data_IF_538838527003
#
_entry.id   IF_538838527003
#
_cell.length_a   1.000
_cell.length_b   1.000
_cell.length_c   1.000
_cell.angle_alpha   90.00
_cell.angle_beta   90.00
_cell.angle_gamma   90.00
#
_symmetry.space_group_name_H-M   'P 1'
#
loop_
_entity.id
_entity.type
_entity.pdbx_description
1 polymer ?
#
# COMPACT_ATOMS: atom_id res chain seq x y z
N UNK A 1 1.88 -12.04 -0.68
CA UNK A 1 1.42 -10.89 -0.54
C UNK A 1 2.21 -9.89 -1.88
N UNK A 2 2.68 -10.81 -2.89
CA UNK A 2 3.11 -10.28 -4.00
C UNK A 2 2.10 -9.43 -4.99
N UNK A 3 2.42 -8.42 -5.43
CA UNK A 3 1.19 -7.32 -6.57
C UNK A 3 1.33 -8.07 -7.53
N UNK A 4 -0.31 -8.26 -7.71
CA UNK A 4 -0.84 -8.91 -8.75
C UNK A 4 -1.08 -7.89 -9.81
N UNK A 5 -1.58 -6.71 -9.32
CA UNK A 5 -2.84 -6.04 -10.09
C UNK A 5 -2.43 -4.79 -9.44
N UNK A 6 -2.73 -3.54 -10.12
CA UNK A 6 -2.29 -2.23 -9.67
C UNK A 6 -3.18 -0.96 -10.32
N UNK A 7 -4.31 0.01 -10.25
CA UNK A 7 -4.36 1.03 -11.40
C UNK A 7 -3.09 1.88 -11.95
N UNK A 8 -3.42 1.98 -12.95
CA UNK A 8 -2.99 3.09 -13.87
C UNK A 8 -1.79 4.09 -13.60
N UNK A 9 -2.84 4.90 -12.52
CA UNK A 9 -2.38 6.17 -11.87
C UNK A 9 -1.97 5.63 -10.51
N UNK A 10 -1.03 5.25 -9.52
CA UNK A 10 -0.68 5.07 -8.23
C UNK A 10 1.08 5.96 -7.99
N UNK A 11 1.20 6.70 -7.21
CA UNK A 11 2.15 6.91 -6.51
C UNK A 11 2.77 5.58 -6.50
N UNK A 12 4.21 5.87 -6.96
CA UNK A 12 5.48 4.95 -6.88
C UNK A 12 5.69 4.69 -5.99
N UNK A 13 6.03 5.31 -4.96
CA UNK A 13 6.47 4.44 -3.35
C UNK A 13 4.84 3.38 -2.67
N UNK A 14 3.94 3.83 -3.12
CA UNK A 14 2.65 3.02 -2.83
C UNK A 14 3.27 1.48 -3.48
N UNK A 15 3.78 1.36 -4.20
CA UNK A 15 3.83 -0.44 -5.41
C UNK A 15 4.56 -0.91 -4.33
N UNK A 16 5.88 -0.80 -3.92
CA UNK A 16 6.73 -1.30 -3.68
C UNK A 16 6.26 -1.61 -1.86
N UNK A 17 5.55 -0.27 -1.53
CA UNK A 17 5.58 -0.52 0.46
C UNK A 17 4.08 -1.77 0.63
N UNK A 18 3.70 -1.52 -0.48
CA UNK A 18 2.17 -2.52 0.07
C UNK A 18 2.47 -4.05 -0.24
N UNK A 19 3.29 -3.97 -1.04
CA UNK A 19 3.79 -6.02 -0.90
C UNK A 19 4.60 -5.96 0.09
N UNK A 20 5.30 -5.23 1.35
CA UNK A 20 6.26 -5.19 1.85
C UNK A 20 5.22 -4.96 3.54
N UNK A 21 4.60 -4.35 3.08
CA UNK A 21 3.36 -4.74 4.15
C UNK A 21 2.78 -5.78 4.69
N UNK A 22 2.25 -6.47 3.45
CA UNK A 22 1.81 -7.91 3.66
C UNK A 22 1.99 -8.57 4.07
N UNK A 23 3.65 -8.79 3.96
CA UNK A 23 4.74 -9.54 4.68
C UNK A 23 4.89 -9.51 6.57
N UNK A 24 4.48 -8.06 6.84
CA UNK A 24 4.84 -8.13 7.88
C UNK A 24 3.46 -7.87 8.50
N UNK A 25 1.94 -7.45 8.04
CA UNK A 25 0.86 -7.85 8.49
C UNK A 25 0.96 -9.30 8.47
N UNK A 26 1.45 -10.23 7.38
CA UNK A 26 1.25 -11.49 7.79
C UNK A 26 2.10 -12.81 9.10
N UNK A 27 3.27 -11.67 9.26
CA UNK A 27 3.50 -12.15 10.80
C UNK A 27 3.14 -11.20 11.66
N UNK A 28 2.03 -10.53 12.00
CA UNK A 28 1.17 -10.20 13.05
C UNK A 28 -0.29 -11.22 13.52
N UNK A 29 -0.77 -11.12 11.87
CA UNK A 29 -1.84 -11.86 11.74
C UNK A 29 -1.62 -12.73 10.35
N UNK A 30 -1.33 -14.22 11.02
CA UNK A 30 -1.13 -15.31 10.11
C UNK A 30 -2.36 -15.54 9.33
N UNK A 31 -2.24 -15.25 7.85
CA UNK A 31 -3.29 -15.44 6.90
C UNK A 31 -4.32 -16.54 7.46
N UNK A 32 -3.63 -18.01 7.71
CA UNK A 32 -4.16 -19.13 7.76
C UNK A 32 -5.43 -18.75 9.19
N UNK A 33 -5.04 -17.69 9.86
CA UNK A 33 -6.42 -17.11 11.51
C UNK A 33 -7.63 -16.15 10.41
N UNK A 34 -7.43 -15.89 9.31
CA UNK A 34 -7.95 -14.68 8.90
C UNK A 34 -9.46 -15.25 8.48
N UNK A 35 -10.49 -14.53 8.36
CA UNK A 35 -12.04 -15.00 7.85
C UNK A 35 -12.23 -13.62 6.55
N UNK A 36 -13.45 -14.56 5.97
CA UNK A 36 -14.19 -14.25 5.43
C UNK A 36 -14.64 -12.36 5.64
N UNK A 37 -14.29 -11.17 5.41
CA UNK A 37 -15.33 -10.38 6.01
C UNK A 37 -14.22 -9.55 7.49
N UNK A 38 -13.01 -9.85 7.19
CA UNK A 38 -11.94 -9.93 7.88
C UNK A 38 -11.78 -7.92 7.50
N UNK A 39 -11.23 -6.92 7.81
CA UNK A 39 -10.15 -6.10 7.51
C UNK A 39 -9.38 -5.37 8.06
N UNK A 40 -7.83 -5.66 7.89
CA UNK A 40 -7.02 -5.02 9.32
C UNK A 40 -6.51 -3.46 8.52
N UNK A 41 -6.54 -2.68 8.88
CA UNK A 41 -6.11 -0.83 9.27
C UNK A 41 -4.81 -0.90 9.55
N UNK A 42 -3.60 0.25 8.95
CA UNK A 42 -2.71 0.63 9.67
C UNK A 42 -2.32 1.66 8.53
N UNK A 43 -1.78 2.72 9.48
CA UNK A 43 -1.18 4.00 8.90
C UNK A 43 0.72 3.87 9.31
N UNK A 44 1.23 2.67 10.08
CA UNK A 44 2.23 2.41 10.68
C UNK A 44 3.22 2.91 9.68
N UNK A 45 3.76 4.39 9.54
CA UNK A 45 5.01 4.15 8.26
C UNK A 45 6.31 3.65 8.19
N UNK A 46 6.75 2.66 8.76
CA UNK A 46 7.92 1.98 8.27
C UNK A 46 7.58 0.44 8.10
N UNK A 47 5.79 0.96 8.30
CA UNK A 47 5.25 -0.62 7.19
C UNK A 47 4.74 -0.48 5.82
N UNK A 48 4.53 0.81 5.22
CA UNK A 48 3.85 1.39 4.29
C UNK A 48 4.65 2.19 4.27
N UNK A 49 4.17 3.52 3.58
CA UNK A 49 4.20 4.72 3.05
C UNK A 49 4.96 5.56 3.52
N UNK A 50 5.57 5.51 4.58
CA UNK A 50 6.36 6.54 5.05
C UNK A 50 6.05 7.55 6.39
N UNK A 51 4.58 8.11 5.95
CA UNK A 51 3.97 9.28 6.98
C UNK A 51 2.45 8.59 7.23
N UNK A 52 2.19 8.90 8.46
CA UNK A 52 0.88 8.82 9.09
C UNK A 52 -0.36 9.05 8.50
N UNK A 53 -0.68 10.55 7.47
CA UNK A 53 -1.18 10.50 6.61
C UNK A 53 -1.70 9.22 5.33
N UNK A 54 -1.32 8.41 4.81
CA UNK A 54 -1.63 7.38 4.33
C UNK A 54 -2.09 6.06 5.28
N UNK A 55 -3.40 5.95 5.22
CA UNK A 55 -3.90 5.41 6.32
C UNK A 55 -4.56 3.73 4.91
N UNK A 56 -3.87 2.71 5.34
CA UNK A 56 -4.09 1.79 4.27
C UNK A 56 -5.31 0.63 5.10
N UNK A 57 -5.76 -0.13 4.28
CA UNK A 57 -6.96 -0.71 4.58
C UNK A 57 -6.79 -1.94 3.92
N UNK A 58 -6.80 -3.37 4.39
CA UNK A 58 -6.53 -4.41 3.96
C UNK A 58 -7.27 -5.57 3.75
N UNK A 59 -7.92 -6.88 2.92
CA UNK A 59 -9.00 -7.20 3.21
C UNK A 59 -8.89 -8.66 2.15
N UNK A 60 -8.75 -9.47 3.57
CA UNK A 60 -8.47 -11.16 2.80
C UNK A 60 -9.70 -11.60 1.55
N UNK A 61 -9.45 -11.93 0.44
CA UNK A 61 -10.46 -12.43 -0.34
C UNK A 61 -11.06 -13.62 -0.47
N UNK A 62 -11.77 -14.42 -0.58
CA UNK A 62 -12.11 -15.60 -0.01
C UNK A 62 -12.67 -16.41 -1.23
N UNK A 63 -12.44 -17.25 -1.75
CA UNK A 63 -13.66 -17.73 -2.69
C UNK A 63 -13.44 -19.71 -2.40
N UNK A 64 -14.93 -19.81 -2.29
CA UNK A 64 -15.31 -21.33 -1.72
C UNK A 64 -14.23 -21.85 -0.44
N UNK A 65 -14.73 -21.22 1.01
CA UNK A 65 -13.38 -21.40 1.82
C UNK A 65 -12.11 -20.79 2.31
N UNK A 66 -11.46 -20.47 0.78
CA UNK A 66 -10.21 -20.59 0.32
C UNK A 66 -9.58 -19.09 0.27
N UNK A 67 -8.56 -18.96 1.25
CA UNK A 67 -8.06 -17.36 0.67
C UNK A 67 -7.25 -17.27 -0.77
N UNK A 68 -7.68 -16.59 -2.00
CA UNK A 68 -7.13 -17.02 -3.11
C UNK A 68 -6.46 -15.44 -3.14
N UNK A 69 -6.39 -14.45 -2.50
CA UNK A 69 -6.06 -12.63 -2.77
C UNK A 69 -6.08 -12.14 -1.57
N UNK A 70 -5.17 -11.01 -1.84
CA UNK A 70 -6.14 -10.05 -0.75
C UNK A 70 -6.24 -8.39 -1.87
N UNK A 71 -7.08 -8.07 -1.18
CA UNK A 71 -7.65 -6.57 -1.67
C UNK A 71 -7.22 -5.64 -0.52
N UNK A 72 -6.53 -4.65 -1.15
CA UNK A 72 -5.53 -3.66 -0.14
C UNK A 72 -5.98 -2.15 -1.04
N UNK A 73 -6.37 -1.07 -0.31
CA UNK A 73 -6.06 0.39 -0.48
C UNK A 73 -5.29 1.27 0.44
N UNK A 74 -4.73 2.47 -0.51
CA UNK A 74 -4.08 3.05 0.77
C UNK A 74 -4.84 4.70 -0.39
N UNK A 75 -4.96 5.72 1.07
CA UNK A 75 -5.84 6.53 0.69
C UNK A 75 -5.04 7.97 1.90
N UNK A 76 -4.28 8.96 0.80
CA UNK A 76 -3.95 10.28 1.47
C UNK A 76 -5.10 10.81 2.19
N UNK A 77 -5.08 10.68 3.47
CA UNK A 77 -5.80 11.59 4.53
C UNK A 77 -5.91 13.17 4.82
N UNK A 78 -6.75 14.14 4.24
CA UNK A 78 -6.08 15.64 4.47
C UNK A 78 -5.93 15.85 5.52
N UNK A 79 -6.48 15.04 7.24
CA UNK A 79 -6.64 15.39 8.60
C UNK A 79 -6.12 13.77 8.97
N UNK A 80 -4.74 14.10 9.61
CA UNK A 80 -4.56 12.37 10.88
C UNK A 80 -4.47 13.39 12.11
N UNK A 81 -4.75 14.43 12.52
CA UNK A 81 -4.17 14.98 13.67
C UNK A 81 -3.27 16.00 13.82
N UNK A 82 -2.20 16.06 14.75
CA UNK A 82 -1.00 16.64 14.68
C UNK A 82 -0.72 17.72 14.15
N UNK A 83 0.40 17.97 13.67
CA UNK A 83 1.00 19.06 13.05
C UNK A 83 0.83 19.26 11.26
N UNK A 84 0.03 20.40 10.95
CA UNK A 84 -0.44 20.77 9.51
C UNK A 84 1.02 21.04 8.37
N UNK A 85 2.19 20.47 8.65
CA UNK A 85 3.13 21.10 7.91
C UNK A 85 4.35 19.72 7.92
N UNK A 86 5.27 20.29 6.92
CA UNK A 86 6.60 19.65 6.68
C UNK A 86 7.70 19.77 7.22
N UNK A 87 7.68 20.40 8.24
CA UNK A 87 8.79 20.50 9.48
C UNK A 87 8.79 19.61 10.56
N UNK A 88 7.94 18.89 10.43
CA UNK A 88 7.33 17.95 11.69
C UNK A 88 8.98 17.21 11.96
N UNK A 89 9.54 17.23 13.16
CA UNK A 89 10.96 16.35 13.99
C UNK A 89 10.81 15.11 14.40
N UNK A 90 9.40 15.22 14.29
CA UNK A 90 9.68 13.30 14.66
C UNK A 90 7.67 12.93 15.12
N UNK A 91 7.74 11.65 14.72
CA UNK A 91 6.90 11.22 14.27
C UNK A 91 5.27 11.78 14.97
N UNK A 92 6.00 11.38 16.44
CA UNK A 92 4.69 12.15 17.24
C UNK A 92 4.07 13.29 17.14
N UNK A 93 4.45 14.48 16.04
CA UNK A 93 4.13 15.46 15.65
C UNK A 93 3.21 15.16 14.20
N UNK A 94 2.95 14.23 13.75
CA UNK A 94 2.28 13.95 12.65
C UNK A 94 0.67 13.56 13.20
N UNK A 95 0.55 12.73 13.80
CA UNK A 95 -0.69 12.86 14.35
C UNK A 95 -0.92 11.72 15.05
N UNK A 96 -1.79 10.75 14.70
CA UNK A 96 -2.44 9.75 15.29
C UNK A 96 -1.59 8.53 14.59
N UNK A 97 -1.12 7.80 15.00
CA UNK A 97 -0.58 6.66 14.93
C UNK A 97 -1.11 5.37 14.84
N UNK A 98 -1.51 4.46 14.13
CA UNK A 98 -2.61 3.40 13.88
C UNK A 98 -1.99 2.03 13.45
N UNK A 99 -1.20 0.93 14.34
CA UNK A 99 -0.50 -0.07 14.40
C UNK A 99 -1.60 -0.54 13.72
N UNK A 100 -1.58 -1.94 12.86
CA UNK A 100 -2.34 -2.77 12.47
C UNK A 100 -2.94 -3.48 13.37
N UNK A 101 -4.39 -3.12 13.30
CA UNK A 101 -5.63 -3.92 14.03
C UNK A 101 -6.69 -4.22 13.60
N UNK A 102 -7.36 -4.70 13.86
CA UNK A 102 -8.81 -5.67 12.94
C UNK A 102 -10.17 -4.05 12.82
N UNK A 103 -10.03 -3.54 11.65
CA UNK A 103 -10.85 -2.42 11.26
C UNK A 103 -12.47 -3.58 10.98
N UNK A 104 -12.85 -4.41 10.69
CA UNK A 104 -13.25 -5.27 10.81
C UNK A 104 -13.07 -6.94 11.02
N UNK A 105 -14.17 -7.58 11.92
CA UNK A 105 -13.68 -8.69 12.46
C UNK A 105 -15.26 -9.67 11.74
N UNK A 106 -15.07 -10.95 10.57
CA UNK A 106 -16.12 -11.29 10.05
C UNK A 106 -17.50 -10.59 9.71
N UNK A 107 -17.05 -9.23 8.99
CA UNK A 107 -18.45 -8.45 8.75
C UNK A 107 -18.57 -7.74 9.65
N UNK A 108 -18.06 -7.54 10.97
CA UNK A 108 -18.45 -6.61 12.05
C UNK A 108 -17.71 -5.73 12.59
N UNK A 109 -18.08 -4.52 11.94
CA UNK A 109 -17.40 -3.14 12.47
C UNK A 109 -16.94 -3.13 13.63
N UNK A 110 -14.93 -2.50 13.97
CA UNK A 110 -14.87 -2.17 15.30
C UNK A 110 -15.22 -0.85 15.06
N UNK A 111 -16.35 -0.11 15.88
CA UNK A 111 -16.76 1.27 15.74
C UNK A 111 -15.43 1.88 16.82
N UNK A 112 -14.82 0.87 17.87
CA UNK A 112 -13.52 2.11 18.89
C UNK A 112 -12.92 2.41 17.90
N UNK A 113 -12.28 1.81 16.88
CA UNK A 113 -11.13 2.39 15.73
C UNK A 113 -12.06 3.77 15.63
N UNK A 114 -12.78 3.55 14.75
CA UNK A 114 -13.67 4.76 13.95
C UNK A 114 -13.86 6.28 15.48
N UNK A 115 -14.06 5.17 16.57
CA UNK A 115 -13.95 6.71 17.70
C UNK A 115 -12.82 7.07 17.73
N UNK A 116 -11.99 6.43 18.28
CA UNK A 116 -10.52 6.85 18.49
C UNK A 116 -10.22 7.67 17.12
N UNK A 117 -10.20 7.19 15.59
CA UNK A 117 -9.51 8.44 15.26
C UNK A 117 -10.99 9.67 15.15
N UNK A 118 -11.87 9.59 14.91
CA UNK A 118 -12.81 10.60 14.43
C UNK A 118 -12.24 11.59 16.22
N UNK A 119 -12.00 11.39 17.35
CA UNK A 119 -11.72 12.16 18.37
C UNK A 119 -10.41 12.53 17.67
N UNK A 120 -9.13 12.32 17.32
CA UNK A 120 -8.17 12.05 16.92
C UNK A 120 -7.91 13.58 15.64
N UNK A 121 -8.81 13.76 15.17
CA UNK A 121 -8.65 14.26 13.61
C UNK A 121 -9.95 15.58 14.07
N UNK A 122 -9.60 16.77 13.10
CA UNK A 122 -9.88 18.17 13.33
C UNK A 122 -11.47 18.08 12.50
N UNK A 123 -11.28 17.41 11.53
CA UNK A 123 -12.52 17.35 10.46
C UNK A 123 -13.52 15.13 10.24
N UNK A 124 -13.66 14.91 11.70
CA UNK A 124 -14.29 13.57 11.82
C UNK A 124 -14.41 12.89 10.46
N UNK A 125 -16.05 13.65 10.74
CA UNK A 125 -17.01 13.39 9.36
C UNK A 125 -16.44 12.97 8.27
N UNK A 126 -15.55 14.08 7.88
CA UNK A 126 -14.69 13.73 6.10
C UNK A 126 -13.71 12.37 6.63
N UNK A 127 -12.63 11.97 7.59
CA UNK A 127 -11.77 11.34 7.44
C UNK A 127 -12.43 9.89 7.93
N UNK A 128 -13.82 9.46 8.76
CA UNK A 128 -14.58 8.50 8.67
C UNK A 128 -15.27 7.85 7.81
N UNK A 129 -15.35 8.89 6.76
CA UNK A 129 -16.44 8.65 5.62
C UNK A 129 -15.26 8.13 4.37
N UNK A 130 -14.02 8.43 4.47
CA UNK A 130 -12.60 8.40 3.48
C UNK A 130 -12.39 7.10 4.40
N UNK A 131 -12.18 6.47 5.34
CA UNK A 131 -11.91 5.54 5.73
C UNK A 131 -13.54 4.20 4.91
N UNK A 132 -14.29 4.89 5.06
CA UNK A 132 -15.79 4.03 4.87
C UNK A 132 -15.85 3.84 3.46
N UNK A 133 -15.21 4.48 2.60
CA UNK A 133 -15.17 4.77 1.10
C UNK A 133 -14.04 3.50 0.64
N UNK A 134 -13.01 3.67 1.76
CA UNK A 134 -12.17 2.24 1.29
C UNK A 134 -12.44 0.85 1.20
N UNK A 135 -13.43 0.94 2.77
CA UNK A 135 -14.10 0.11 3.26
C UNK A 135 -15.37 -0.66 2.21
N UNK A 136 -15.85 0.09 1.27
CA UNK A 136 -16.56 0.13 0.17
C UNK A 136 -15.71 -0.48 -1.03
N UNK A 137 -14.76 0.31 -0.90
CA UNK A 137 -14.05 -0.35 -2.40
C UNK A 137 -13.64 -1.61 -2.26
N UNK A 138 -13.21 -1.78 -1.01
CA UNK A 138 -12.41 -3.30 -0.85
C UNK A 138 -13.85 -4.31 -1.24
N UNK A 139 -15.02 -4.16 -0.61
CA UNK A 139 -15.94 -5.16 -0.91
C UNK A 139 -16.41 -5.09 -2.28
N UNK A 140 -16.07 -4.42 -2.88
CA UNK A 140 -16.55 -4.36 -4.42
C UNK A 140 -15.12 -5.05 -5.10
N UNK A 141 -14.38 -4.67 -4.68
CA UNK A 141 -12.69 -5.33 -5.22
C UNK A 141 -13.25 -7.05 -5.19
N UNK A 142 -13.10 -7.20 -3.93
CA UNK A 142 -13.23 -8.90 -3.15
C UNK A 142 -14.64 -9.73 -4.49
N UNK A 143 -15.35 -8.79 -4.41
CA UNK A 143 -16.48 -8.94 -5.58
C UNK A 143 -16.37 -9.65 -6.91
N UNK A 144 -15.38 -8.35 -7.57
CA UNK A 144 -14.99 -8.26 -8.61
C UNK A 144 -13.79 -9.68 -8.68
N UNK A 145 -12.99 -9.94 -8.39
CA UNK A 145 -11.90 -10.50 -8.13
C UNK A 145 -12.54 -12.19 -7.97
N UNK A 146 -14.00 -12.13 -7.11
CA UNK A 146 -14.40 -14.04 -7.02
C UNK A 146 -15.38 -13.96 -8.42
N UNK A 147 -15.88 -13.32 -8.98
CA UNK A 147 -16.86 -12.72 -10.07
C UNK A 147 -15.84 -13.07 -11.31
N UNK A 148 -14.40 -12.61 -11.46
CA UNK A 148 -13.72 -12.99 -12.13
C UNK A 148 -12.83 -14.02 -12.24
N UNK A 149 -12.76 -14.77 -11.17
CA UNK A 149 -12.17 -16.56 -10.70
C UNK A 149 -13.52 -17.14 -11.27
N UNK A 150 -14.50 -16.97 -10.96
CA UNK A 150 -16.54 -17.68 -11.19
C UNK A 150 -15.75 -17.82 -12.94
N UNK A 151 -16.24 -16.76 -13.40
CA UNK A 151 -16.26 -16.66 -15.27
C UNK A 151 -15.02 -17.37 -16.05
N UNK A 152 -13.75 -17.25 -14.90
CA UNK A 152 -12.75 -17.98 -15.88
C UNK A 152 -12.51 -19.12 -15.79
N UNK A 153 -13.26 -19.92 -14.92
CA UNK A 153 -12.99 -21.23 -13.77
C UNK A 153 -11.66 -21.22 -13.14
N UNK A 154 -11.63 -20.29 -12.52
CA UNK A 154 -9.99 -20.36 -11.89
C UNK A 154 -9.89 -20.95 -10.33
N UNK A 155 -9.65 -21.58 -9.66
CA UNK A 155 -9.13 -22.33 -8.54
C UNK A 155 -8.23 -21.11 -7.84
N UNK A 156 -7.30 -20.91 -8.42
CA UNK A 156 -6.30 -20.30 -8.38
C UNK A 156 -5.87 -19.18 -9.10
N UNK A 157 -5.27 -17.82 -8.53
CA UNK A 157 -4.53 -16.82 -9.22
C UNK A 157 -3.09 -16.73 -9.47
N UNK A 158 -2.51 -17.49 -8.67
CA UNK A 158 -0.89 -18.13 -9.06
C UNK A 158 -0.49 -18.41 -10.32
N UNK A 159 -1.26 -19.33 -11.07
CA UNK A 159 -0.48 -19.42 -13.00
C UNK A 159 -0.90 -17.94 -13.50
N UNK A 160 -1.94 -17.24 -13.51
CA UNK A 160 -1.95 -16.07 -13.97
C UNK A 160 -0.79 -14.90 -13.57
N UNK A 161 -0.71 -15.14 -12.06
CA UNK A 161 0.61 -14.20 -11.40
C UNK A 161 1.65 -14.65 -12.04
N UNK A 162 1.62 -15.85 -12.28
CA UNK A 162 3.58 -16.33 -12.83
C UNK A 162 3.41 -15.74 -13.78
N UNK A 163 2.53 -16.05 -15.17
CA UNK A 163 2.57 -15.37 -16.20
C UNK A 163 2.44 -14.22 -16.52
N UNK A 164 2.02 -13.39 -15.56
CA UNK A 164 2.24 -11.78 -15.03
C UNK A 164 3.30 -11.10 -15.19
N UNK A 165 4.30 -12.15 -14.41
CA UNK A 165 5.70 -11.72 -13.51
C UNK A 165 6.68 -11.79 -14.40
N UNK A 166 6.62 -13.10 -15.31
CA UNK A 166 6.99 -13.65 -16.37
C UNK A 166 7.30 -12.64 -17.35
N UNK A 167 5.95 -12.02 -17.74
CA UNK A 167 6.21 -11.15 -19.11
C UNK A 167 6.45 -10.00 -18.57
N UNK A 168 6.29 -9.57 -17.53
CA UNK A 168 6.53 -7.95 -16.92
C UNK A 168 8.43 -8.27 -17.18
N UNK A 169 8.55 -9.08 -16.51
CA UNK A 169 10.29 -9.11 -16.39
C UNK A 169 10.82 -8.87 -17.66
N UNK A 170 10.72 -10.21 -18.59
CA UNK A 170 10.65 -10.07 -20.05
C UNK A 170 10.56 -8.79 -20.52
N UNK A 171 9.74 -7.73 -20.32
CA UNK A 171 9.68 -6.60 -21.17
C UNK A 171 10.75 -5.46 -20.42
N UNK A 172 10.41 -5.72 -19.13
CA UNK A 172 11.42 -4.67 -18.28
C UNK A 172 13.08 -5.07 -18.90
N UNK A 173 13.45 -6.61 -18.80
CA UNK A 173 14.66 -6.78 -19.09
C UNK A 173 14.68 -6.56 -20.46
N UNK A 174 14.24 -6.50 -21.45
CA UNK A 174 14.58 -6.04 -22.92
C UNK A 174 14.43 -4.78 -23.09
N UNK A 175 13.47 -3.61 -22.18
CA UNK A 175 13.76 -2.28 -22.07
C UNK A 175 14.70 -1.71 -21.53
N UNK A 176 15.31 -2.64 -20.03
CA UNK A 176 17.10 -2.27 -19.84
C UNK A 176 18.34 -2.70 -20.89
N UNK A 177 18.02 -3.74 -22.04
CA UNK A 177 19.13 -3.98 -22.75
C UNK A 177 19.11 -3.17 -23.90
N UNK A 178 18.02 -1.84 -24.20
CA UNK A 178 18.07 -1.10 -24.80
C UNK A 178 18.91 -0.10 -24.54
N UNK A 179 19.30 -0.02 -23.45
CA UNK A 179 19.84 1.32 -22.80
C UNK A 179 21.74 0.92 -23.09
N UNK A 180 22.24 1.86 -23.75
CA UNK A 180 23.87 1.45 -23.78
C UNK A 180 24.64 1.08 -22.61
N UNK A 181 25.57 -0.03 -22.61
CA UNK A 181 26.75 0.06 -21.77
C UNK A 181 27.21 1.28 -21.36
N UNK A 182 27.38 1.61 -19.59
CA UNK A 182 27.48 2.20 -19.22
C UNK A 182 27.39 3.37 -18.63
N UNK A 183 27.96 4.15 -17.19
CA UNK A 183 28.09 4.79 -16.46
C UNK A 183 27.00 6.09 -16.77
N UNK A 184 25.69 6.14 -15.80
CA UNK A 184 25.08 7.34 -15.95
C UNK A 184 25.26 8.26 -14.56
N UNK A 185 25.48 9.25 -14.95
CA UNK A 185 24.88 10.43 -13.37
C UNK A 185 24.32 11.39 -13.48
N UNK A 186 23.61 11.47 -12.43
CA UNK A 186 23.04 12.82 -12.48
C UNK A 186 22.77 13.15 -11.06
N UNK A 187 22.66 14.32 -10.92
CA UNK A 187 23.05 15.40 -9.52
C UNK A 187 21.85 16.88 -10.02
N UNK A 188 20.61 16.58 -8.49
CA UNK A 188 20.11 17.98 -8.26
C UNK A 188 19.92 18.32 -7.45
N UNK A 189 19.49 19.27 -7.03
CA UNK A 189 19.37 19.93 -5.72
C UNK A 189 17.51 20.46 -5.30
N UNK A 190 17.42 20.16 -4.00
CA UNK A 190 16.40 20.40 -3.72
C UNK A 190 16.54 21.02 -2.71
N UNK A 191 15.65 21.73 -1.88
CA UNK A 191 15.34 22.81 -1.23
C UNK A 191 15.63 21.77 0.23
N UNK A 192 16.72 22.52 1.59
CA UNK A 192 16.45 21.98 2.58
C UNK A 192 15.55 22.58 3.59
N UNK A 193 15.70 21.74 4.81
CA UNK A 193 14.40 22.83 5.78
C UNK A 193 14.84 24.29 5.90
N UNK A 194 13.78 24.70 6.77
CA UNK A 194 13.78 26.16 7.25
C UNK A 194 14.91 26.96 7.97
N UNK A 195 16.27 27.47 6.93
CA UNK A 195 17.21 27.90 7.77
C UNK A 195 18.66 26.93 6.87
N UNK A 196 17.90 26.14 6.28
CA UNK A 196 18.88 24.63 5.76
C UNK A 196 19.79 25.06 4.30
N UNK A 197 20.59 24.69 4.11
CA UNK A 197 21.82 24.64 2.79
C UNK A 197 20.85 23.98 2.31
N UNK A 198 20.85 23.83 0.59
CA UNK A 198 20.42 23.14 -0.35
C UNK A 198 20.74 21.45 -0.23
N UNK A 199 20.03 20.65 0.02
CA UNK A 199 20.30 19.21 -0.48
C UNK A 199 20.51 19.12 -1.76
N UNK A 200 21.99 18.07 -2.06
CA UNK A 200 22.30 17.62 -3.04
C UNK A 200 22.04 16.24 -3.49
N UNK A 201 21.25 15.79 -4.14
CA UNK A 201 20.87 14.31 -4.81
C UNK A 201 21.95 14.03 -5.90
N UNK A 202 22.44 13.11 -5.48
CA UNK A 202 23.33 11.76 -6.46
C UNK A 202 22.77 10.76 -6.82
N UNK A 203 22.84 10.61 -8.49
CA UNK A 203 22.08 9.17 -8.79
C UNK A 203 23.56 8.95 -9.72
N UNK A 204 24.11 7.81 -9.36
CA UNK A 204 24.74 6.74 -10.41
C UNK A 204 24.42 5.42 -10.39
N UNK A 205 24.16 5.41 -12.09
CA UNK A 205 23.33 4.38 -12.42
C UNK A 205 24.60 3.36 -13.59
N UNK A 206 24.64 2.10 -13.41
CA UNK A 206 25.53 1.81 -14.11
C UNK A 206 25.09 0.75 -14.85
N UNK A 207 25.30 0.61 -16.36
CA UNK A 207 24.49 -0.48 -16.78
C UNK A 207 25.52 -1.86 -17.77
N UNK A 208 25.18 -2.46 -17.50
CA UNK A 208 26.54 -3.29 -18.20
C UNK A 208 25.55 -4.61 -18.56
N UNK A 209 26.19 -5.15 -19.31
CA UNK A 209 25.51 -6.56 -20.41
C UNK A 209 23.51 -6.38 -20.29
N UNK A 210 23.32 -5.39 -20.04
CA UNK A 210 21.52 -5.29 -19.76
C UNK A 210 20.86 -5.50 -19.05
N UNK A 211 21.83 -5.26 -17.38
CA UNK A 211 21.84 -5.19 -16.05
C UNK A 211 21.73 -4.17 -15.49
N UNK A 212 20.93 -3.32 -14.24
CA UNK A 212 21.42 -2.20 -13.85
C UNK A 212 21.70 -2.40 -12.41
#
# INVERSE_FOLDING_TARGET
GNLLSQPGFVTPGHMGGMSAAMKTLGDIYPFESLQDGDMIITNDPWIMSGHLPDIMVTAPVFLRDKLVAFAACVFHHQDIGGHLGIDNREIFEEGLQIPPCMLYRQGQENEDIYRIIGQNVRVPDLVVNDIRSQVATLHFTADRIRLFMQEKDFDSLEPLADEIYDRTETALRKAVREIPDGVYEAECQVEGGEGEDRITLRLRLEVTDGDI
#
